data_IF_886002074665
#
_entry.id   IF_886002074665
#
_cell.length_a   1.000
_cell.length_b   1.000
_cell.length_c   1.000
_cell.angle_alpha   90.00
_cell.angle_beta   90.00
_cell.angle_gamma   90.00
#
_symmetry.space_group_name_H-M   'P 1'
#
loop_
_entity.id
_entity.type
_entity.pdbx_description
1 polymer ?
#
# COMPACT_ATOMS: atom_id res chain seq x y z
N UNK A 1 -15.13 14.19 17.05
CA UNK A 1 -15.27 12.89 16.77
C UNK A 1 -16.03 11.93 15.61
N UNK A 2 -16.95 12.79 15.51
CA UNK A 2 -17.80 12.71 13.82
C UNK A 2 -17.57 12.44 12.50
N UNK A 3 -16.33 13.24 12.60
CA UNK A 3 -15.59 12.79 11.15
C UNK A 3 -15.37 11.43 10.44
N UNK A 4 -14.44 10.64 12.04
CA UNK A 4 -14.43 9.24 11.25
C UNK A 4 -15.68 8.38 11.40
N UNK A 5 -16.79 8.34 12.44
CA UNK A 5 -17.82 8.00 12.56
C UNK A 5 -18.79 8.28 10.84
N UNK A 6 -18.61 9.09 10.81
CA UNK A 6 -19.14 9.40 9.44
C UNK A 6 -19.19 8.66 7.96
N UNK A 7 -17.40 8.67 8.28
CA UNK A 7 -17.01 8.53 6.75
C UNK A 7 -16.11 6.57 6.80
N UNK A 8 -16.42 6.02 7.98
CA UNK A 8 -15.97 4.92 8.37
C UNK A 8 -15.70 3.96 7.45
N UNK A 9 -16.83 3.47 6.43
CA UNK A 9 -17.11 2.72 5.49
C UNK A 9 -16.20 2.93 4.34
N UNK A 10 -16.30 4.35 4.22
CA UNK A 10 -15.02 4.44 2.89
C UNK A 10 -13.70 4.46 3.18
N UNK A 11 -13.47 4.62 4.75
CA UNK A 11 -11.85 4.25 4.79
C UNK A 11 -11.55 2.98 5.04
N UNK A 12 -12.74 2.08 5.51
CA UNK A 12 -12.55 0.95 5.79
C UNK A 12 -12.23 0.12 3.82
N UNK A 13 -13.39 0.42 3.29
CA UNK A 13 -13.24 0.06 2.04
C UNK A 13 -11.66 0.56 0.91
N UNK A 14 -11.17 1.93 1.38
CA UNK A 14 -9.49 1.77 0.94
C UNK A 14 -9.06 1.20 1.08
N UNK A 15 -8.93 1.31 2.83
CA UNK A 15 -8.11 -0.41 2.98
C UNK A 15 -7.80 -1.21 2.05
N UNK A 16 -9.43 -2.11 2.40
CA UNK A 16 -9.40 -3.45 1.20
C UNK A 16 -8.88 -2.85 0.11
N UNK A 17 -9.27 -1.81 -0.85
CA UNK A 17 -9.32 -1.70 -2.57
C UNK A 17 -7.47 -1.53 -2.61
N UNK A 18 -6.91 -1.09 -1.28
CA UNK A 18 -5.59 -0.85 -1.47
C UNK A 18 -4.65 -1.64 -1.18
N UNK A 19 -5.17 -2.74 -0.58
CA UNK A 19 -4.38 -4.24 -0.41
C UNK A 19 -4.75 -4.98 -1.56
N UNK A 20 -5.80 -4.82 -1.80
CA UNK A 20 -5.86 -5.60 -3.34
C UNK A 20 -5.29 -4.99 -4.06
N UNK A 21 -5.02 -3.93 -4.58
CA UNK A 21 -4.42 -2.88 -5.31
C UNK A 21 -2.70 -3.49 -5.41
N UNK A 22 -2.61 -3.66 -4.02
CA UNK A 22 -1.47 -3.80 -3.65
C UNK A 22 -1.05 -4.86 -3.86
N UNK A 23 -1.73 -6.25 -3.79
CA UNK A 23 -1.27 -7.82 -4.22
C UNK A 23 -1.22 -7.41 -5.80
N UNK A 24 -2.07 -7.36 -6.19
CA UNK A 24 -1.91 -6.94 -7.64
C UNK A 24 -0.63 -6.38 -8.40
N UNK A 25 -0.15 -4.95 -8.05
CA UNK A 25 1.04 -4.59 -8.11
C UNK A 25 2.57 -5.33 -7.53
N UNK A 26 2.05 -5.96 -6.06
CA UNK A 26 3.27 -6.79 -5.84
C UNK A 26 3.40 -8.00 -6.93
N UNK A 27 2.74 -8.78 -7.24
CA UNK A 27 2.92 -10.06 -8.15
C UNK A 27 3.28 -9.04 -9.90
N UNK A 28 2.92 -8.31 -10.00
CA UNK A 28 3.59 -7.87 -11.35
C UNK A 28 5.05 -7.22 -11.13
N UNK A 29 5.32 -6.69 -9.98
CA UNK A 29 6.63 -5.76 -9.87
C UNK A 29 7.61 -6.19 -8.98
N UNK A 30 7.35 -7.25 -7.87
CA UNK A 30 8.03 -7.63 -7.01
C UNK A 30 9.04 -9.18 -7.78
N UNK A 31 10.46 -8.80 -8.10
CA UNK A 31 10.88 -9.35 -8.64
C UNK A 31 11.47 -10.45 -7.48
N UNK A 32 11.52 -11.86 -7.85
CA UNK A 32 12.20 -12.53 -7.00
C UNK A 32 13.53 -12.70 -6.98
N UNK A 33 14.30 -12.43 -8.11
CA UNK A 33 15.82 -12.01 -7.93
C UNK A 33 16.41 -10.52 -7.23
N UNK A 34 17.19 -10.68 -6.47
CA UNK A 34 18.04 -9.59 -5.82
C UNK A 34 19.24 -9.48 -6.09
N UNK A 35 19.79 -8.66 -6.75
CA UNK A 35 20.95 -8.74 -7.22
C UNK A 35 21.68 -7.63 -6.11
N UNK A 36 22.83 -8.57 -5.45
CA UNK A 36 23.55 -7.75 -4.21
C UNK A 36 25.16 -7.56 -4.97
N UNK A 37 25.01 -6.79 -5.20
CA UNK A 37 26.64 -5.69 -5.76
C UNK A 37 27.42 -5.77 -4.34
N UNK A 38 28.64 -6.50 -4.39
CA UNK A 38 29.49 -6.14 -3.47
C UNK A 38 31.38 -5.94 -3.94
N UNK A 39 31.20 -4.99 -4.22
CA UNK A 39 32.60 -4.84 -4.90
C UNK A 39 32.37 -4.89 -6.83
N UNK A 40 33.34 -5.90 -7.06
CA UNK A 40 33.42 -6.56 -8.19
C UNK A 40 32.38 -7.23 -8.57
N UNK A 41 32.18 -8.16 -6.99
CA UNK A 41 31.31 -9.38 -7.14
C UNK A 41 29.90 -8.92 -7.97
N UNK A 42 29.51 -9.29 -8.65
CA UNK A 42 27.79 -9.83 -8.80
C UNK A 42 27.05 -10.96 -8.17
N UNK A 43 26.07 -11.28 -7.11
CA UNK A 43 26.04 -12.32 -6.02
C UNK A 43 24.40 -11.98 -6.52
N UNK A 44 23.87 -13.07 -7.19
CA UNK A 44 22.54 -13.29 -7.50
C UNK A 44 22.01 -14.04 -6.25
N UNK A 45 20.69 -13.41 -5.74
CA UNK A 45 20.06 -14.13 -4.65
C UNK A 45 18.99 -14.41 -4.71
N UNK A 46 18.70 -15.69 -4.89
CA UNK A 46 16.65 -15.77 -5.55
C UNK A 46 16.21 -16.25 -3.93
N UNK A 47 15.04 -15.03 -3.84
CA UNK A 47 14.38 -14.91 -2.67
C UNK A 47 13.52 -16.23 -2.81
N UNK A 48 13.45 -16.78 -1.12
CA UNK A 48 12.90 -17.99 -1.10
C UNK A 48 11.34 -17.37 -1.41
N UNK A 49 10.24 -18.81 -1.55
CA UNK A 49 9.19 -18.36 -1.71
C UNK A 49 8.43 -17.56 -0.55
N UNK A 50 9.04 -18.20 0.54
CA UNK A 50 8.80 -17.03 1.70
C UNK A 50 8.81 -15.91 2.00
N UNK A 51 10.38 -15.43 1.65
CA UNK A 51 10.75 -14.21 1.50
C UNK A 51 9.71 -13.67 0.54
N UNK A 52 9.75 -13.76 -0.77
CA UNK A 52 8.80 -13.37 -1.63
C UNK A 52 7.72 -13.22 -1.28
N UNK A 53 6.13 -13.71 -0.81
CA UNK A 53 5.22 -13.78 0.36
C UNK A 53 5.49 -12.27 0.69
N UNK A 54 6.42 -12.43 2.19
CA UNK A 54 6.88 -11.58 2.52
C UNK A 54 6.37 -10.12 2.10
N UNK A 55 7.77 -9.66 0.77
CA UNK A 55 7.60 -9.32 0.52
C UNK A 55 6.27 -8.55 -0.16
N UNK A 56 5.55 -9.17 -0.59
CA UNK A 56 4.28 -9.01 -1.65
C UNK A 56 3.76 -8.48 -0.20
N UNK A 57 3.13 -9.25 0.42
CA UNK A 57 2.23 -8.67 2.14
C UNK A 57 3.27 -7.05 2.36
N UNK A 58 4.28 -7.37 2.52
CA UNK A 58 4.84 -5.51 3.21
C UNK A 58 4.49 -4.22 1.49
N UNK A 59 4.60 -4.93 1.05
CA UNK A 59 4.68 -3.69 -0.51
C UNK A 59 2.95 -3.62 -0.40
N UNK A 60 1.93 -4.41 -0.61
CA UNK A 60 0.64 -4.49 -0.11
C UNK A 60 0.13 -3.53 0.29
N UNK A 61 0.84 -3.87 2.12
CA UNK A 61 0.27 -3.18 3.44
C UNK A 61 0.74 -1.67 3.11
N UNK A 62 2.10 -1.82 2.71
CA UNK A 62 2.36 -0.21 2.24
C UNK A 62 1.53 0.68 1.17
N UNK A 63 0.98 -0.11 0.14
CA UNK A 63 -0.07 0.53 -0.55
C UNK A 63 -1.33 0.65 -0.08
N UNK A 64 -1.57 0.02 0.58
CA UNK A 64 -3.26 0.18 1.19
C UNK A 64 -2.92 1.30 2.32
N UNK A 65 -1.81 1.44 3.15
CA UNK A 65 -1.80 2.51 4.25
C UNK A 65 -1.71 4.11 3.23
N UNK A 66 -0.78 4.24 1.81
CA UNK A 66 -0.78 4.98 1.39
C UNK A 66 -2.34 5.52 1.03
N UNK A 67 -3.41 4.76 -0.13
CA UNK A 67 -4.73 5.06 -0.10
C UNK A 67 -5.59 5.47 0.70
N UNK A 68 -5.05 4.47 1.59
CA UNK A 68 -6.18 5.28 3.17
C UNK A 68 -5.59 7.07 3.29
N UNK A 69 -4.43 6.82 3.66
CA UNK A 69 -3.99 8.87 3.91
C UNK A 69 -4.50 9.34 3.03
N UNK A 70 -4.31 9.25 1.50
CA UNK A 70 -4.83 9.70 0.62
C UNK A 70 -6.62 10.03 0.72
N UNK A 71 -7.00 8.87 0.67
CA UNK A 71 -8.29 9.43 1.05
C UNK A 71 -8.74 9.94 2.28
N UNK A 72 -8.78 10.02 3.12
CA UNK A 72 -8.08 10.39 4.46
C UNK A 72 -8.43 12.15 4.16
N UNK A 73 -7.28 12.43 3.26
CA UNK A 73 -6.96 13.72 2.81
C UNK A 73 -8.44 14.22 2.47
N UNK A 74 -8.40 13.79 1.25
CA UNK A 74 -9.11 14.06 0.17
C UNK A 74 -10.96 14.19 1.32
N UNK A 75 -11.22 13.23 1.73
CA UNK A 75 -12.25 13.22 2.70
C UNK A 75 -12.77 14.82 3.50
N UNK A 76 -11.18 14.76 4.12
CA UNK A 76 -11.02 15.59 5.38
C UNK A 76 -11.15 17.37 4.24
N UNK A 77 -10.78 17.46 3.35
CA UNK A 77 -10.67 18.38 2.39
C UNK A 77 -12.55 18.73 1.90
N UNK A 78 -13.24 17.97 1.61
CA UNK A 78 -14.16 17.74 1.04
C UNK A 78 -15.73 17.92 2.11
N UNK A 79 -15.18 17.40 3.51
CA UNK A 79 -16.24 17.73 4.08
C UNK A 79 -15.97 19.51 5.02
N UNK A 80 -14.59 19.77 4.10
CA UNK A 80 -14.68 21.04 5.06
C UNK A 80 -15.13 22.36 4.00
N UNK A 81 -15.23 22.09 3.09
CA UNK A 81 -15.96 22.36 1.88
C UNK A 81 -17.13 22.88 1.66
N UNK A 82 -17.84 21.78 2.33
CA UNK A 82 -19.23 21.31 2.65
C UNK A 82 -19.83 22.42 3.97
N UNK A 83 -18.80 22.72 4.53
CA UNK A 83 -19.15 23.80 5.60
C UNK A 83 -19.38 25.00 5.07
N UNK A 84 -18.51 25.71 4.47
CA UNK A 84 -18.41 26.57 3.88
C UNK A 84 -19.37 27.12 2.63
N UNK A 85 -20.41 26.26 2.57
CA UNK A 85 -21.40 26.27 1.86
C UNK A 85 -22.67 26.34 2.17
#
# INVERSE_FOLDING_TARGET
>A
MNFFHENEKKLVKSLIYGLIAGVYYSILYVNRTKEIINGNTHTFHEATIFEYIIEILRTSVTISITTFIIVMVYLYVQQNQRKLN
#
